data_IF_944779062938
#
_entry.id   IF_944779062938
#
_cell.length_a   1.000
_cell.length_b   1.000
_cell.length_c   1.000
_cell.angle_alpha   90.00
_cell.angle_beta   90.00
_cell.angle_gamma   90.00
#
_symmetry.space_group_name_H-M   'P 1'
#
loop_
_entity.id
_entity.type
_entity.pdbx_description
1 polymer ?
#
# COMPACT_ATOMS: atom_id res chain seq x y z
N UNK A 1 -8.68 6.85 12.02
CA UNK A 1 -8.54 6.55 10.64
C UNK A 1 -9.95 5.36 10.06
N UNK A 2 -10.68 6.32 9.46
CA UNK A 2 -11.96 4.94 9.17
C UNK A 2 -10.63 3.67 8.94
N UNK A 3 -12.10 2.57 9.25
CA UNK A 3 -11.06 1.38 9.22
C UNK A 3 -10.87 0.21 8.21
N UNK A 4 -11.67 1.25 7.19
CA UNK A 4 -11.36 0.44 5.64
C UNK A 4 -10.28 1.44 4.50
N UNK A 5 -9.76 2.38 5.68
CA UNK A 5 -8.67 3.87 5.08
C UNK A 5 -7.39 3.18 5.83
N UNK A 6 -6.51 2.88 4.75
CA UNK A 6 -4.90 2.82 5.35
C UNK A 6 -3.71 3.89 5.02
N UNK A 7 -2.95 3.75 5.10
CA UNK A 7 -1.33 4.65 5.46
C UNK A 7 -1.39 4.70 3.59
N UNK A 8 -2.34 3.92 2.89
CA UNK A 8 -1.67 3.92 1.06
C UNK A 8 -2.86 4.92 0.59
N UNK A 9 -4.06 4.98 1.41
CA UNK A 9 -5.38 5.95 0.75
C UNK A 9 -4.54 7.34 1.15
N UNK A 10 -4.16 7.46 2.70
CA UNK A 10 -3.61 8.53 2.92
C UNK A 10 -2.81 9.01 2.00
N UNK A 11 -1.53 8.25 1.77
CA UNK A 11 -0.12 9.33 0.75
C UNK A 11 -1.13 9.49 -0.93
N UNK A 12 -1.79 8.54 -0.90
CA UNK A 12 -2.13 8.57 -2.51
C UNK A 12 -2.84 10.10 -2.36
N UNK A 13 -4.16 10.22 -1.22
CA UNK A 13 -4.55 11.72 -1.17
C UNK A 13 -3.32 13.05 -1.14
N UNK A 14 -2.33 12.98 -0.67
CA UNK A 14 -1.83 13.81 -0.33
C UNK A 14 -0.59 14.24 -2.03
N UNK A 15 -0.44 12.99 -2.42
CA UNK A 15 0.67 12.75 -3.47
C UNK A 15 -0.62 13.80 -4.85
N UNK A 16 -1.48 13.33 -4.87
CA UNK A 16 -2.38 13.50 -5.68
C UNK A 16 -2.91 15.54 -5.52
N UNK A 17 -3.07 15.67 -4.40
CA UNK A 17 -3.11 16.97 -4.07
C UNK A 17 -1.83 17.99 -4.19
N UNK A 18 -0.66 17.61 -4.17
CA UNK A 18 0.65 18.20 -4.39
C UNK A 18 1.22 18.02 -5.76
N UNK A 19 0.46 16.91 -6.68
CA UNK A 19 1.21 16.50 -7.26
C UNK A 19 2.70 15.90 -7.55
N UNK A 20 2.89 15.46 -8.41
CA UNK A 20 4.48 14.54 -8.91
C UNK A 20 5.73 15.63 -8.09
N UNK A 21 5.82 16.71 -8.64
CA UNK A 21 6.42 17.59 -8.21
C UNK A 21 6.28 18.39 -7.19
N UNK A 22 5.53 18.67 -5.95
CA UNK A 22 4.53 19.11 -5.05
C UNK A 22 6.17 19.68 -4.09
N UNK A 23 6.59 18.12 -3.71
CA UNK A 23 7.93 18.18 -2.51
C UNK A 23 9.26 18.46 -3.39
N UNK A 24 9.22 18.50 -4.14
CA UNK A 24 10.43 18.91 -5.02
C UNK A 24 11.73 19.62 -4.72
N UNK A 25 12.92 19.02 -3.93
CA UNK A 25 13.52 19.40 -3.08
C UNK A 25 13.37 20.01 -1.94
N UNK A 26 12.31 19.25 -1.05
CA UNK A 26 11.73 19.17 0.21
C UNK A 26 11.61 17.87 0.69
N UNK A 27 11.80 18.13 2.19
CA UNK A 27 11.28 16.60 3.17
C UNK A 27 9.80 16.72 3.33
N UNK A 28 9.07 15.21 3.35
CA UNK A 28 7.50 15.85 3.70
C UNK A 28 7.69 15.13 4.82
N UNK A 29 7.71 16.01 6.28
CA UNK A 29 7.46 15.89 7.40
C UNK A 29 5.31 15.17 7.55
N UNK A 30 5.51 13.96 7.99
CA UNK A 30 4.25 13.64 8.88
C UNK A 30 4.44 13.92 10.37
N UNK A 31 3.02 14.53 10.94
CA UNK A 31 2.92 14.55 12.08
C UNK A 31 1.22 14.79 12.67
N UNK A 32 0.99 14.66 13.71
CA UNK A 32 -0.33 14.18 14.66
C UNK A 32 -0.78 13.03 14.58
N UNK A 33 -2.42 13.21 15.32
CA UNK A 33 -2.69 11.88 15.83
C UNK A 33 -2.69 10.80 15.02
N UNK A 34 -3.24 10.89 13.94
CA UNK A 34 -3.57 9.77 12.98
C UNK A 34 -1.63 9.24 12.60
N UNK A 35 -0.81 9.86 12.62
CA UNK A 35 0.74 9.17 12.67
C UNK A 35 0.91 8.65 13.76
N UNK A 36 0.53 9.25 14.81
CA UNK A 36 0.98 8.43 15.98
C UNK A 36 -0.02 7.30 16.73
N UNK A 37 -1.18 7.25 16.00
CA UNK A 37 -2.32 5.99 15.75
C UNK A 37 -1.14 4.82 14.95
N UNK A 38 -0.48 5.26 13.59
CA UNK A 38 -0.51 4.11 12.78
C UNK A 38 0.98 2.93 13.30
N UNK A 39 0.55 1.96 12.94
CA UNK A 39 1.75 1.02 13.23
C UNK A 39 3.29 1.27 12.19
N UNK A 40 4.45 0.87 12.53
CA UNK A 40 5.54 1.40 12.41
C UNK A 40 5.52 1.10 10.48
N UNK A 41 4.96 -0.35 10.29
CA UNK A 41 4.27 -0.72 8.57
C UNK A 41 3.67 0.71 8.00
N UNK A 42 2.51 0.79 8.58
CA UNK A 42 1.51 2.57 8.19
C UNK A 42 2.35 3.55 7.49
N UNK A 43 3.64 3.74 8.28
CA UNK A 43 4.42 4.75 8.84
C UNK A 43 6.12 4.68 7.99
N UNK A 44 6.51 3.11 7.09
CA UNK A 44 7.14 2.65 6.26
C UNK A 44 6.12 3.21 4.89
N UNK A 45 4.47 2.84 4.78
CA UNK A 45 3.89 3.01 3.54
C UNK A 45 3.94 4.78 3.06
N UNK A 46 3.59 5.44 4.18
CA UNK A 46 3.84 7.38 4.27
C UNK A 46 5.04 7.25 3.31
N UNK A 47 6.48 7.14 3.91
CA UNK A 47 7.97 7.56 4.10
C UNK A 47 8.07 6.98 2.56
N UNK A 48 7.38 5.74 2.47
CA UNK A 48 8.05 4.86 0.73
C UNK A 48 7.89 5.92 -0.35
N UNK A 49 6.19 6.59 -0.14
CA UNK A 49 6.01 7.05 -1.10
C UNK A 49 5.95 8.75 -1.13
N UNK A 50 6.83 9.04 -0.70
CA UNK A 50 7.29 10.91 -0.51
C UNK A 50 7.95 10.67 -2.01
N UNK A 51 8.64 9.80 -2.69
CA UNK A 51 9.58 10.18 -3.67
C UNK A 51 8.66 10.35 -4.85
N UNK A 52 7.61 9.63 -5.22
CA UNK A 52 6.46 9.89 -6.20
C UNK A 52 5.64 11.40 -5.85
N UNK A 53 6.12 12.15 -4.78
CA UNK A 53 5.77 13.66 -4.65
C UNK A 53 6.71 14.35 -5.37
N UNK A 54 7.95 13.78 -5.46
CA UNK A 54 8.96 14.48 -6.20
C UNK A 54 10.17 14.83 -4.35
N UNK A 55 9.42 14.42 -3.60
CA UNK A 55 10.28 14.97 -1.92
C UNK A 55 11.20 14.13 -2.06
N UNK A 56 12.12 14.76 -1.37
CA UNK A 56 13.85 14.03 -0.94
C UNK A 56 13.63 13.13 0.13
N UNK A 57 12.85 12.95 0.92
CA UNK A 57 12.71 11.90 1.90
C UNK A 57 11.22 12.34 2.61
N UNK A 58 11.05 11.59 3.14
CA UNK A 58 9.66 11.47 4.38
C UNK A 58 10.64 11.15 5.75
N UNK A 59 9.98 11.84 6.52
CA UNK A 59 10.19 11.74 8.48
C UNK A 59 8.91 11.65 8.90
N UNK A 60 8.91 10.89 9.80
CA UNK A 60 8.13 10.93 10.89
C UNK A 60 8.87 10.37 12.33
N UNK A 61 8.86 11.51 13.34
CA UNK A 61 9.26 11.90 14.40
C UNK A 61 9.21 10.57 15.23
N UNK A 62 10.43 9.92 15.68
CA UNK A 62 10.24 8.87 16.49
C UNK A 62 9.00 8.56 17.66
N UNK A 63 8.98 7.86 18.64
CA UNK A 63 7.89 8.07 19.50
C UNK A 63 8.25 6.37 19.80
N UNK A 64 7.47 5.81 21.02
CA UNK A 64 7.03 4.92 21.96
C UNK A 64 7.36 3.66 20.85
N UNK A 65 6.46 3.88 19.41
CA UNK A 65 6.50 2.54 18.09
C UNK A 65 7.71 2.69 18.34
N UNK A 66 7.96 3.64 17.64
CA UNK A 66 9.32 3.53 16.83
C UNK A 66 10.65 2.58 17.67
N UNK A 67 10.25 4.14 18.70
CA UNK A 67 11.66 2.82 19.80
C UNK A 67 11.13 1.70 20.31
N UNK A 68 10.06 1.29 20.46
CA UNK A 68 9.72 -0.66 20.68
C UNK A 68 10.11 -1.11 19.64
N UNK A 69 9.80 -0.78 18.27
CA UNK A 69 10.69 -1.96 17.03
C UNK A 69 12.16 -1.38 16.75
N UNK A 70 12.75 -0.48 16.79
CA UNK A 70 13.83 -0.81 16.76
C UNK A 70 14.73 -1.23 17.79
N UNK A 71 14.25 -1.20 19.18
CA UNK A 71 14.98 -2.01 20.65
C UNK A 71 14.92 -3.60 20.12
N UNK A 72 13.89 -3.86 19.23
CA UNK A 72 14.15 -5.51 18.87
C UNK A 72 15.16 -5.64 17.85
N UNK A 73 15.53 -4.74 17.73
CA UNK A 73 16.13 -5.11 16.25
C UNK A 73 17.85 -4.61 16.50
N UNK A 74 18.64 -4.20 17.56
CA UNK A 74 19.55 -3.40 17.48
C UNK A 74 19.68 -3.20 18.72
N UNK A 75 20.97 -3.37 19.54
CA UNK A 75 21.65 -3.17 20.37
C UNK A 75 22.35 -1.82 20.60
N UNK A 76 22.77 -1.52 20.06
CA UNK A 76 23.35 0.04 19.57
C UNK A 76 22.76 0.61 20.32
N UNK A 77 23.48 1.53 20.79
CA UNK A 77 23.04 3.30 21.29
C UNK A 77 22.35 4.11 20.34
N UNK A 78 21.42 5.16 20.25
CA UNK A 78 21.08 5.68 19.82
C UNK A 78 20.86 6.95 20.45
N UNK A 79 20.25 8.31 19.66
CA UNK A 79 19.87 9.26 19.98
C UNK A 79 18.72 9.49 19.65
N UNK A 80 17.25 9.72 20.08
CA UNK A 80 16.57 10.13 19.55
C UNK A 80 16.22 11.53 18.88
N UNK A 81 16.13 12.38 17.88
CA UNK A 81 16.05 14.00 17.62
C UNK A 81 14.88 14.29 17.55
N UNK A 82 13.85 15.34 17.63
CA UNK A 82 12.74 15.81 17.43
C UNK A 82 12.71 17.10 17.29
N UNK A 83 11.96 17.84 16.37
CA UNK A 83 11.76 19.22 15.70
C UNK A 83 11.65 19.90 17.14
N UNK A 84 12.28 21.14 16.69
CA UNK A 84 12.06 22.57 17.80
C UNK A 84 10.83 23.26 17.36
N UNK A 85 10.16 23.41 18.65
CA UNK A 85 9.04 23.98 18.60
C UNK A 85 8.41 25.06 17.72
N UNK A 86 9.53 25.75 17.26
CA UNK A 86 9.96 26.96 16.52
C UNK A 86 9.65 26.26 15.23
N UNK A 87 10.35 25.04 14.63
CA UNK A 87 10.41 25.03 13.85
C UNK A 87 9.96 25.41 12.42
N UNK A 88 10.21 26.34 11.10
CA UNK A 88 9.73 26.83 10.38
C UNK A 88 9.82 25.47 8.65
N UNK A 89 8.26 25.45 8.37
CA UNK A 89 7.87 24.76 7.02
C UNK A 89 7.49 25.72 5.88
N UNK A 90 8.15 25.26 5.27
CA UNK A 90 8.19 25.86 3.39
C UNK A 90 6.55 25.78 3.79
N UNK A 91 5.62 24.62 3.89
CA UNK A 91 4.73 24.62 3.44
C UNK A 91 3.68 23.59 4.69
N UNK A 92 2.46 23.96 4.99
CA UNK A 92 1.82 23.50 6.07
C UNK A 92 0.64 22.90 5.61
N UNK A 93 0.11 21.77 5.49
CA UNK A 93 -0.94 20.73 4.79
C UNK A 93 -1.87 20.29 6.36
N UNK A 94 -2.80 20.51 6.08
CA UNK A 94 -3.99 19.98 7.26
C UNK A 94 -4.70 18.84 6.91
N UNK A 95 -4.84 17.81 7.22
CA UNK A 95 -5.95 16.83 7.17
C UNK A 95 -6.59 16.14 8.05
N UNK A 96 -8.00 15.94 7.91
CA UNK A 96 -8.65 15.35 8.50
C UNK A 96 -9.19 14.02 8.57
N UNK A 97 -8.82 13.23 9.57
CA UNK A 97 -8.07 11.80 8.84
C UNK A 97 -9.75 10.79 8.77
N UNK A 98 -10.30 11.72 9.33
CA UNK A 98 -12.41 11.18 9.70
C UNK A 98 -12.63 11.41 8.27
N UNK A 99 -12.49 12.35 7.24
CA UNK A 99 -12.92 12.96 6.17
C UNK A 99 -12.15 12.05 5.08
N UNK A 100 -11.30 10.83 5.63
CA UNK A 100 -10.73 10.21 4.52
C UNK A 100 -11.15 9.24 3.51
N UNK A 101 -11.46 8.49 2.59
CA UNK A 101 -12.21 7.61 1.88
C UNK A 101 -10.62 7.30 1.27
N UNK A 102 -11.08 5.78 0.86
CA UNK A 102 -10.26 4.82 0.00
C UNK A 102 -9.88 5.75 -1.10
N UNK A 103 -8.73 5.73 -1.42
CA UNK A 103 -8.32 6.51 -2.69
C UNK A 103 -7.41 5.91 -3.34
N UNK A 104 -7.62 5.69 -5.10
CA UNK A 104 -7.35 5.19 -5.96
C UNK A 104 -6.10 6.07 -7.07
N UNK A 105 -4.70 5.93 -7.27
CA UNK A 105 -4.13 6.18 -8.58
C UNK A 105 -4.77 5.31 -9.69
N UNK A 106 -5.19 6.88 -10.70
CA UNK A 106 -5.04 5.88 -11.95
C UNK A 106 -4.07 5.76 -12.27
N UNK A 107 -4.08 4.65 -14.06
CA UNK A 107 -2.80 4.83 -15.00
C UNK A 107 -2.74 6.89 -15.69
N UNK A 108 -1.57 7.22 -16.11
CA UNK A 108 -0.20 6.58 -15.69
C UNK A 108 0.48 7.39 -14.83
N UNK A 109 -0.03 7.94 -13.81
CA UNK A 109 0.88 8.84 -12.26
C UNK A 109 0.07 7.90 -11.49
N UNK A 110 1.28 8.69 -10.31
CA UNK A 110 0.77 8.22 -8.66
C UNK A 110 -0.18 9.81 -8.12
N UNK A 111 0.15 10.54 -9.08
CA UNK A 111 -0.71 11.67 -8.78
C UNK A 111 -2.02 11.82 -9.23
N UNK A 112 -2.23 10.97 -10.27
CA UNK A 112 -3.55 11.24 -10.81
C UNK A 112 -4.66 10.29 -9.81
N UNK A 113 -4.70 10.61 -8.64
CA UNK A 113 -5.67 10.69 -7.68
C UNK A 113 -7.25 10.62 -8.13
N UNK A 114 -8.11 9.73 -7.96
CA UNK A 114 -9.72 9.73 -7.91
C UNK A 114 -10.14 8.94 -6.86
N UNK A 115 -11.32 8.96 -6.42
CA UNK A 115 -12.08 8.26 -5.27
C UNK A 115 -12.48 7.13 -6.45
N UNK A 116 -13.11 5.96 -5.22
CA UNK A 116 -13.52 4.81 -5.70
C UNK A 116 -14.90 5.07 -7.01
N UNK A 117 -15.44 6.00 -6.21
CA UNK A 117 -17.36 6.61 -7.12
C UNK A 117 -16.92 6.90 -8.32
N UNK A 118 -15.79 7.52 -8.79
CA UNK A 118 -15.54 7.66 -10.02
C UNK A 118 -15.01 6.73 -10.76
N UNK A 119 -14.75 5.62 -10.19
CA UNK A 119 -14.00 4.55 -11.03
C UNK A 119 -14.41 2.98 -10.71
N UNK A 120 -15.62 3.14 -10.29
CA UNK A 120 -16.33 2.00 -9.71
C UNK A 120 -16.58 1.23 -11.16
N UNK A 121 -16.45 -0.12 -11.11
CA UNK A 121 -17.04 -0.94 -12.40
C UNK A 121 -16.14 -1.18 -13.46
N UNK A 122 -14.82 -0.62 -13.42
CA UNK A 122 -13.66 -0.15 -14.34
C UNK A 122 -12.96 -1.67 -14.33
N UNK A 123 -13.26 -2.47 -15.75
CA UNK A 123 -12.75 -3.85 -14.90
C UNK A 123 -11.24 -4.37 -15.21
N UNK A 124 -10.97 -5.32 -14.28
CA UNK A 124 -9.94 -5.29 -13.82
C UNK A 124 -9.58 -7.13 -14.72
N UNK A 125 -8.50 -7.23 -14.92
CA UNK A 125 -7.57 -8.26 -15.56
C UNK A 125 -6.64 -9.45 -14.46
N UNK A 126 -6.01 -8.47 -13.76
CA UNK A 126 -5.25 -8.78 -12.59
C UNK A 126 -5.57 -8.00 -11.49
N UNK A 127 -5.08 -8.47 -10.35
CA UNK A 127 -4.76 -8.04 -8.96
C UNK A 127 -3.48 -8.10 -8.38
N UNK A 128 -2.76 -7.41 -7.74
CA UNK A 128 -1.38 -7.49 -7.32
C UNK A 128 -1.55 -6.75 -5.32
N UNK A 129 -1.15 -7.93 -4.69
CA UNK A 129 -1.07 -7.65 -3.16
C UNK A 129 0.28 -7.56 -3.00
N UNK A 130 1.72 -6.90 -2.75
CA UNK A 130 2.63 -6.88 -2.30
C UNK A 130 3.54 -5.50 -2.24
N UNK A 131 4.91 -5.95 -3.05
CA UNK A 131 5.67 -5.17 -3.07
C UNK A 131 6.37 -4.59 -1.49
N UNK A 132 7.16 -3.38 -1.71
CA UNK A 132 7.58 -2.74 -0.45
C UNK A 132 6.58 -1.86 0.30
N UNK A 133 5.69 -1.74 -0.53
CA UNK A 133 4.85 -0.36 -0.31
C UNK A 133 3.27 -1.38 0.36
N UNK A 134 2.81 -2.43 -0.21
CA UNK A 134 2.21 -3.21 0.38
C UNK A 134 1.92 -4.59 0.61
N UNK A 135 3.00 -5.07 0.92
CA UNK A 135 3.48 -6.29 0.90
C UNK A 135 4.05 -6.67 2.30
N UNK A 136 3.69 -5.38 3.14
CA UNK A 136 4.39 -6.30 4.75
C UNK A 136 2.65 -7.03 5.43
N UNK A 137 3.38 -7.19 6.67
CA UNK A 137 2.36 -7.80 7.70
C UNK A 137 0.87 -7.21 7.67
N UNK A 138 1.06 -5.96 8.43
CA UNK A 138 -0.15 -5.51 7.93
C UNK A 138 -1.47 -5.18 6.85
N UNK A 139 -0.38 -4.89 5.59
CA UNK A 139 -0.84 -4.91 4.21
C UNK A 139 -1.83 -6.38 4.13
N UNK A 140 -1.10 -7.75 4.71
CA UNK A 140 -1.39 -8.97 4.10
C UNK A 140 -2.96 -8.97 5.16
N UNK A 141 -2.62 -9.03 6.50
CA UNK A 141 -4.25 -9.21 7.26
C UNK A 141 -5.26 -8.66 6.62
N UNK A 142 -5.04 -7.01 6.55
CA UNK A 142 -6.09 -6.28 5.78
C UNK A 142 -6.47 -7.16 4.59
N UNK A 143 -5.95 -7.74 3.87
CA UNK A 143 -6.34 -8.13 2.26
C UNK A 143 -7.10 -9.35 2.91
N UNK A 144 -6.22 -9.99 4.00
CA UNK A 144 -6.76 -11.18 4.32
C UNK A 144 -8.04 -11.27 4.79
N UNK A 145 -8.52 -10.28 5.34
CA UNK A 145 -10.22 -9.57 6.76
C UNK A 145 -11.01 -9.79 5.46
N UNK A 146 -10.49 -9.49 3.92
CA UNK A 146 -11.58 -8.96 2.82
C UNK A 146 -11.58 -10.57 2.16
N UNK A 147 -10.76 -11.10 1.88
CA UNK A 147 -10.29 -12.33 1.05
C UNK A 147 -11.15 -13.29 2.14
N UNK A 148 -11.11 -14.18 3.29
CA UNK A 148 -11.65 -14.69 4.02
C UNK A 148 -12.93 -15.29 3.63
N UNK A 149 -13.35 -16.42 3.27
CA UNK A 149 -14.69 -16.89 2.95
C UNK A 149 -15.24 -16.26 1.34
N UNK A 150 -13.97 -15.88 0.55
CA UNK A 150 -14.33 -15.67 -0.79
C UNK A 150 -13.66 -16.52 -1.69
N UNK A 151 -13.84 -16.16 -2.76
CA UNK A 151 -12.83 -16.51 -4.39
C UNK A 151 -12.59 -15.56 -4.95
N UNK A 152 -11.30 -14.91 -5.33
CA UNK A 152 -10.92 -14.19 -6.76
C UNK A 152 -11.61 -14.23 -8.21
N UNK A 153 -12.28 -13.21 -8.59
CA UNK A 153 -12.35 -13.49 -9.75
C UNK A 153 -11.55 -12.85 -11.07
N UNK A 154 -10.40 -12.59 -10.48
CA UNK A 154 -9.76 -12.00 -11.30
C UNK A 154 -8.04 -12.80 -10.64
N UNK A 155 -7.05 -12.81 -11.98
CA UNK A 155 -5.95 -13.51 -11.65
C UNK A 155 -5.29 -12.43 -10.20
N UNK A 156 -4.84 -13.01 -9.27
CA UNK A 156 -4.38 -12.20 -8.24
C UNK A 156 -2.71 -12.79 -7.44
N UNK A 157 -2.53 -11.85 -7.50
CA UNK A 157 -1.00 -12.18 -7.32
C UNK A 157 -0.62 -11.78 -5.58
N UNK A 158 -0.23 -12.70 -4.37
CA UNK A 158 0.29 -12.38 -3.15
C UNK A 158 1.84 -12.43 -3.44
N UNK A 159 2.39 -11.30 -3.03
CA UNK A 159 3.61 -11.26 -3.05
C UNK A 159 4.91 -10.72 -1.57
N UNK A 160 5.18 -11.49 -1.14
CA UNK A 160 5.82 -10.89 0.71
C UNK A 160 6.89 -9.63 -0.12
N UNK A 161 7.05 -8.88 0.98
CA UNK A 161 8.34 -7.87 0.67
C UNK A 161 9.27 -8.57 1.47
N UNK A 162 9.23 -9.32 2.59
CA UNK A 162 10.34 -10.61 2.69
C UNK A 162 10.31 -11.56 3.40
N UNK A 163 11.15 -12.56 2.88
CA UNK A 163 11.15 -13.54 3.32
C UNK A 163 10.64 -14.38 4.88
N UNK A 164 10.73 -13.26 6.34
CA UNK A 164 10.01 -13.03 7.34
C UNK A 164 8.70 -12.84 7.27
N UNK A 165 8.30 -11.94 6.60
CA UNK A 165 6.62 -11.80 6.19
C UNK A 165 6.15 -12.84 5.88
N UNK A 166 6.59 -13.48 5.00
CA UNK A 166 6.46 -14.80 3.83
C UNK A 166 6.67 -15.97 5.22
N UNK A 167 7.05 -16.19 5.95
CA UNK A 167 6.76 -17.26 7.34
C UNK A 167 5.56 -16.37 8.33
N UNK A 168 5.19 -15.11 8.39
CA UNK A 168 4.59 -14.68 8.87
C UNK A 168 3.23 -15.10 8.77
N UNK A 169 2.79 -14.89 7.49
CA UNK A 169 1.62 -15.65 6.55
C UNK A 169 1.29 -17.01 7.03
N UNK A 170 2.72 -17.68 7.40
CA UNK A 170 2.17 -19.56 6.81
C UNK A 170 1.92 -19.51 8.77
N UNK A 171 2.57 -18.71 9.98
CA UNK A 171 1.98 -18.33 10.96
C UNK A 171 0.67 -18.07 11.68
N UNK A 172 1.02 -16.77 11.50
CA UNK A 172 -0.50 -16.29 12.25
C UNK A 172 -2.10 -16.37 11.61
N UNK A 173 -2.65 -16.73 12.44
CA UNK A 173 -4.01 -17.35 11.89
C UNK A 173 -5.26 -15.84 12.28
N UNK A 174 -6.20 -16.31 11.21
CA UNK A 174 -7.52 -15.74 11.03
C UNK A 174 -8.75 -16.74 11.29
N UNK A 175 -9.49 -16.50 11.91
CA UNK A 175 -10.66 -17.90 12.11
C UNK A 175 -10.29 -19.08 11.77
N UNK A 176 -9.10 -19.72 12.85
CA UNK A 176 -8.53 -20.91 12.69
C UNK A 176 -7.82 -21.41 11.44
N UNK A 177 -7.69 -20.51 10.44
CA UNK A 177 -7.23 -20.61 9.20
C UNK A 177 -5.39 -19.56 9.36
N UNK A 178 -4.47 -20.28 8.79
CA UNK A 178 -3.54 -19.17 8.67
C UNK A 178 -3.58 -18.56 7.24
N UNK A 179 -3.01 -17.01 6.94
CA UNK A 179 -2.92 -16.09 6.04
C UNK A 179 -3.01 -16.36 4.75
N UNK A 180 -1.70 -17.41 4.87
CA UNK A 180 -1.59 -18.17 3.70
C UNK A 180 -2.39 -18.87 3.22
N UNK A 181 -3.02 -20.19 4.49
CA UNK A 181 -4.11 -20.51 3.94
C UNK A 181 -5.72 -19.80 3.39
N UNK A 182 -5.81 -18.28 3.67
CA UNK A 182 -6.59 -17.55 2.85
C UNK A 182 -6.44 -17.49 2.08
N UNK A 183 -5.48 -16.96 1.64
CA UNK A 183 -4.91 -16.53 0.41
C UNK A 183 -4.78 -18.06 -0.85
N UNK A 184 -4.60 -18.88 -0.29
CA UNK A 184 -4.85 -20.51 -1.36
C UNK A 184 -6.44 -20.62 -1.47
N UNK A 185 -6.63 -20.88 -0.49
CA UNK A 185 -8.14 -21.02 -0.61
C UNK A 185 -9.15 -19.78 -1.55
N UNK A 186 -8.71 -18.66 -1.23
CA UNK A 186 -9.23 -17.72 -2.22
C UNK A 186 -9.29 -17.93 -3.76
N UNK A 187 -7.84 -18.51 -3.65
CA UNK A 187 -7.18 -19.29 -5.81
C UNK A 187 -6.62 -18.22 -5.78
N UNK A 188 -5.73 -17.36 -5.03
CA UNK A 188 -4.55 -16.37 -5.14
C UNK A 188 -3.17 -17.13 -5.56
N UNK A 189 -2.68 -16.83 -6.39
CA UNK A 189 -1.37 -17.32 -6.51
C UNK A 189 -0.18 -16.44 -5.87
N UNK A 190 0.62 -17.21 -5.19
CA UNK A 190 1.68 -16.80 -4.01
C UNK A 190 2.87 -16.90 -4.14
N UNK A 191 3.35 -16.04 -4.13
CA UNK A 191 4.80 -16.14 -4.97
C UNK A 191 6.12 -16.00 -3.76
N UNK A 192 7.07 -16.02 -4.16
CA UNK A 192 8.61 -16.15 -3.25
C UNK A 192 8.96 -14.21 -3.30
N UNK A 193 8.89 -14.16 -2.01
CA UNK A 193 9.51 -12.19 -1.75
C UNK A 193 10.83 -11.90 -2.77
N UNK A 194 9.83 -10.95 -3.43
CA UNK A 194 10.76 -10.26 -5.02
C UNK A 194 10.20 -8.87 -4.90
N UNK A 195 10.69 -8.12 -4.86
CA UNK A 195 11.14 -6.68 -6.14
C UNK A 195 10.54 -6.97 -7.31
N UNK A 196 10.83 -8.39 -8.39
CA UNK A 196 11.21 -8.12 -9.68
C UNK A 196 9.52 -7.85 -10.53
N UNK A 197 8.46 -7.89 -9.91
CA UNK A 197 7.17 -7.56 -10.80
C UNK A 197 7.39 -5.87 -10.72
N UNK A 198 7.29 -5.37 -9.63
CA UNK A 198 7.02 -3.87 -9.67
C UNK A 198 8.01 -2.77 -9.85
N UNK A 199 9.12 -3.57 -10.55
CA UNK A 199 10.60 -2.87 -11.32
C UNK A 199 10.14 -3.63 -13.05
N UNK A 200 9.37 -4.79 -13.19
CA UNK A 200 9.61 -4.93 -14.45
C UNK A 200 10.24 -5.45 -15.38
N UNK A 201 10.18 -6.97 -13.90
CA UNK A 201 11.56 -7.34 -14.30
C UNK A 201 11.33 -8.92 -15.91
N UNK A 202 12.24 -9.53 -15.62
CA UNK A 202 12.37 -10.43 -16.97
C UNK A 202 10.30 -10.52 -17.61
N UNK A 203 10.73 -11.56 -18.72
CA UNK A 203 8.92 -11.68 -19.09
C UNK A 203 8.53 -13.26 -18.19
N UNK A 204 9.22 -13.82 -17.57
CA UNK A 204 9.02 -14.96 -16.54
C UNK A 204 9.12 -14.13 -15.15
N UNK A 205 8.92 -13.46 -14.65
CA UNK A 205 8.49 -12.79 -13.10
C UNK A 205 7.71 -13.28 -12.92
N UNK A 206 6.97 -13.63 -12.24
CA UNK A 206 6.30 -14.11 -10.89
C UNK A 206 5.31 -12.73 -11.21
N UNK A 207 3.93 -12.77 -11.71
CA UNK A 207 3.10 -11.80 -11.17
C UNK A 207 3.74 -9.96 -12.11
N UNK A 208 4.25 -10.21 -13.06
CA UNK A 208 4.82 -9.34 -14.62
C UNK A 208 3.25 -9.29 -15.03
N UNK A 209 3.83 -8.08 -15.73
CA UNK A 209 2.28 -7.59 -16.55
C UNK A 209 3.06 -7.66 -17.95
N UNK A 210 2.30 -8.81 -18.73
CA UNK A 210 2.93 -9.15 -19.94
C UNK A 210 2.23 -8.58 -21.33
N UNK A 211 1.25 -7.91 -21.33
CA UNK A 211 0.29 -7.59 -22.25
C UNK A 211 -0.63 -6.42 -22.39
N UNK A 212 -2.02 -6.34 -22.45
CA UNK A 212 -2.59 -5.04 -22.47
C UNK A 212 -3.25 -4.85 -21.31
N UNK A 213 -2.92 -5.36 -20.10
CA UNK A 213 -3.85 -5.69 -18.96
C UNK A 213 -4.09 -4.89 -18.25
N UNK A 214 -5.28 -4.79 -17.67
CA UNK A 214 -5.99 -3.61 -16.56
C UNK A 214 -5.54 -3.95 -15.08
N UNK A 215 -4.39 -4.04 -14.47
CA UNK A 215 -3.83 -4.43 -12.90
C UNK A 215 -4.86 -3.23 -12.11
N UNK A 216 -5.26 -3.87 -10.65
CA UNK A 216 -4.86 -3.02 -9.89
C UNK A 216 -3.88 -3.69 -8.69
N UNK A 217 -3.48 -2.55 -8.03
CA UNK A 217 -2.23 -3.03 -7.30
C UNK A 217 -1.57 -2.12 -5.60
N UNK A 218 -1.13 -2.72 -4.92
CA UNK A 218 -0.50 -2.22 -3.73
C UNK A 218 0.80 -1.30 -4.28
N UNK A 219 1.44 -1.86 -5.14
CA UNK A 219 2.77 -1.16 -5.71
C UNK A 219 2.85 0.51 -5.69
N UNK A 220 4.37 1.27 -5.66
CA UNK A 220 3.48 2.76 -5.13
C UNK A 220 3.93 3.37 -6.60
N UNK A 221 4.36 2.92 -7.87
CA UNK A 221 4.50 3.23 -9.22
C UNK A 221 3.81 2.80 -10.18
N UNK A 222 2.84 3.60 -11.11
CA UNK A 222 2.07 2.99 -12.20
C UNK A 222 2.23 3.56 -13.74
N UNK A 223 3.76 4.26 -13.73
CA UNK A 223 4.25 4.81 -15.12
C UNK A 223 4.19 3.65 -16.09
N UNK A 224 3.70 4.29 -17.19
CA UNK A 224 3.71 2.70 -18.24
C UNK A 224 5.26 1.89 -18.38
N UNK A 225 5.13 0.75 -18.37
CA UNK A 225 6.18 -0.15 -18.63
C UNK A 225 6.53 -0.33 -17.27
N UNK A 226 6.37 0.34 -15.75
CA UNK A 226 6.62 0.03 -14.30
C UNK A 226 6.40 -1.28 -14.08
N UNK A 227 5.17 -2.23 -13.94
CA UNK A 227 5.12 -3.67 -13.44
C UNK A 227 5.26 -4.37 -14.97
N UNK A 228 5.73 -3.86 -15.92
CA UNK A 228 6.23 -5.26 -17.32
C UNK A 228 6.10 -4.28 -18.72
N UNK A 229 5.01 -4.81 -19.20
CA UNK A 229 4.41 -4.34 -20.53
C UNK A 229 3.85 -2.81 -20.51
N UNK A 230 4.51 -2.16 -21.57
CA UNK A 230 4.07 -0.66 -21.66
C UNK A 230 2.62 0.11 -22.35
N UNK A 231 1.85 -1.09 -22.49
CA UNK A 231 0.69 -1.42 -22.80
C UNK A 231 -0.15 -1.57 -21.32
N UNK A 232 0.27 -1.94 -20.67
CA UNK A 232 -0.76 -2.66 -19.05
C UNK A 232 -0.79 -1.16 -18.39
N UNK A 233 -2.20 -0.64 -17.84
CA UNK A 233 -2.70 -0.07 -17.49
C UNK A 233 -2.54 -0.42 -15.81
N UNK A 234 -2.09 0.36 -14.74
CA UNK A 234 -2.19 -0.19 -13.74
C UNK A 234 -2.60 1.02 -12.56
N UNK A 235 -3.85 0.53 -11.50
CA UNK A 235 -4.14 1.29 -10.52
C UNK A 235 -3.86 1.08 -9.32
N UNK A 236 -3.31 2.07 -8.69
CA UNK A 236 -2.59 1.94 -7.22
C UNK A 236 -3.92 1.92 -6.40
N UNK A 237 -3.42 1.18 -5.34
CA UNK A 237 -4.75 1.36 -4.10
C UNK A 237 -4.32 0.77 -3.02
N UNK A 238 -5.25 0.92 -1.71
CA UNK A 238 -4.72 -0.35 -0.76
C UNK A 238 -4.77 -1.32 -0.91
N UNK A 239 -4.47 -2.28 0.40
CA UNK A 239 -4.57 -3.42 -0.07
C UNK A 239 -6.64 -4.05 0.68
N UNK A 240 -6.29 -3.22 1.44
CA UNK A 240 -8.38 -3.40 1.44
C UNK A 240 -9.12 -3.30 -0.35
N UNK A 241 -8.85 -2.37 -0.95
CA UNK A 241 -9.46 -2.13 -2.13
C UNK A 241 -8.92 -3.17 -2.91
N UNK A 242 -7.78 -3.12 -3.59
CA UNK A 242 -7.02 -4.03 -4.03
C UNK A 242 -7.78 -5.61 -3.62
N UNK A 243 -8.40 -6.05 -2.76
CA UNK A 243 -8.17 -7.09 -2.02
C UNK A 243 -10.27 -7.53 -2.77
N UNK A 244 -10.95 -6.16 -2.54
CA UNK A 244 -12.34 -6.26 -2.75
C UNK A 244 -12.33 -6.47 -4.20
N UNK A 245 -11.54 -5.54 -4.96
CA UNK A 245 -11.40 -5.69 -6.38
C UNK A 245 -11.07 -6.63 -7.28
N UNK A 246 -10.40 -7.28 -6.56
CA UNK A 246 -9.95 -8.77 -6.61
C UNK A 246 -11.45 -9.69 -6.85
N UNK A 247 -11.71 -10.21 -5.64
CA UNK A 247 -13.39 -10.61 -5.35
C UNK A 247 -14.05 -10.55 -6.61
N UNK A 248 -14.15 -9.48 -7.29
CA UNK A 248 -15.48 -8.61 -7.96
C UNK A 248 -14.73 -8.37 -9.40
N UNK A 249 -13.58 -8.31 -9.65
CA UNK A 249 -13.04 -8.34 -10.86
C UNK A 249 -12.98 -7.05 -11.66
N UNK A 250 -13.35 -6.15 -10.92
CA UNK A 250 -14.06 -4.47 -11.02
C UNK A 250 -13.46 -4.12 -9.83
N UNK A 251 -12.95 -2.58 -9.79
CA UNK A 251 -13.01 -1.71 -9.12
C UNK A 251 -13.66 -1.57 -7.99
N UNK A 252 -13.86 -1.99 -7.13
CA UNK A 252 -14.50 -2.16 -6.05
C UNK A 252 -14.84 -1.63 -4.30
N UNK A 253 -15.25 -1.13 -3.64
CA UNK A 253 -15.54 -0.18 -2.63
C UNK A 253 -15.00 -1.28 -1.61
N UNK A 254 -13.43 -1.17 -0.59
CA UNK A 254 -13.83 -1.96 0.49
C UNK A 254 -15.32 -1.88 1.27
N UNK A 255 -15.73 -1.12 1.72
CA UNK A 255 -16.93 -0.82 2.21
C UNK A 255 -17.94 -1.54 2.12
N UNK A 256 -18.38 -2.41 0.68
CA UNK A 256 -19.15 -3.45 0.16
C UNK A 256 -18.73 -4.86 1.39
N UNK A 257 -17.34 -5.10 1.78
CA UNK A 257 -17.15 -6.14 2.67
C UNK A 257 -17.06 -5.84 4.07
N UNK A 258 -17.52 -6.90 5.01
CA UNK A 258 -17.99 -6.53 6.31
C UNK A 258 -15.89 -6.25 7.20
N UNK A 259 -15.37 -5.53 6.88
CA UNK A 259 -14.11 -5.01 8.02
C UNK A 259 -14.64 -5.03 9.11
N UNK A 260 -14.75 -6.63 9.78
CA UNK A 260 -14.54 -6.76 11.10
C UNK A 260 -14.32 -5.46 11.91
N UNK A 261 -15.76 -5.17 12.85
CA UNK A 261 -15.70 -4.00 13.68
C UNK A 261 -15.01 -4.13 14.79
#
# INVERSE_FOLDING_TARGET
>A
IPRYVMAKDIILNIIGDIGVDGASYRTMEFAGSAIEAMTMEDRMTLCNMVIEAGGKNGVIAADAKTEAYVQQRTTKTYEIFHNDPDAKFHSVRRYRAEDLKPMIAKPHSPDNKTTIDEVIDTRLDRAYIGSCTGGKFSDFWAAAEILKDHRVGVDTYVVPATIQIAEQLKEATMDGRTLWQIFEDAGAKIGNASCAACLGGPSDTFGRLNNDEVCISTTNRNFPGRMGSKQAQVYLASPYTVAASAITGKITDPREFEVLV
#
